data_IF_958692952054
#
_entry.id   IF_958692952054
#
_cell.length_a   1.000
_cell.length_b   1.000
_cell.length_c   1.000
_cell.angle_alpha   90.00
_cell.angle_beta   90.00
_cell.angle_gamma   90.00
#
_symmetry.space_group_name_H-M   'P 1'
#
loop_
_entity.id
_entity.type
_entity.pdbx_description
1 polymer ?
#
# COMPACT_ATOMS: atom_id res chain seq x y z
N UNK A 1 -17.54 3.87 -71.07
CA UNK A 1 -16.93 5.59 -71.50
C UNK A 1 -17.38 6.04 -69.84
N UNK A 2 -16.77 6.61 -69.23
CA UNK A 2 -17.22 7.89 -68.57
C UNK A 2 -16.60 7.89 -67.38
N UNK A 3 -15.47 7.92 -66.84
CA UNK A 3 -14.92 8.23 -64.99
C UNK A 3 -15.96 9.00 -64.89
N UNK A 4 -15.92 9.30 -63.50
CA UNK A 4 -15.50 9.81 -62.36
C UNK A 4 -15.09 9.55 -60.89
N UNK A 5 -14.42 9.79 -60.02
CA UNK A 5 -13.46 9.90 -58.66
C UNK A 5 -14.24 11.68 -58.31
N UNK A 6 -14.08 11.92 -57.41
CA UNK A 6 -13.24 12.38 -56.58
C UNK A 6 -13.77 11.92 -54.72
N UNK A 7 -12.55 10.99 -54.00
CA UNK A 7 -12.09 12.26 -53.04
C UNK A 7 -13.16 12.92 -52.11
N UNK A 8 -12.96 12.54 -50.83
CA UNK A 8 -13.50 13.39 -49.71
C UNK A 8 -12.53 12.44 -48.40
N UNK A 9 -11.29 13.29 -47.72
CA UNK A 9 -10.58 12.81 -46.69
C UNK A 9 -11.69 12.71 -45.22
N UNK A 10 -11.72 11.85 -44.77
CA UNK A 10 -11.69 11.09 -43.59
C UNK A 10 -10.72 11.18 -42.37
N UNK A 11 -9.81 12.16 -41.79
CA UNK A 11 -8.93 12.18 -40.93
C UNK A 11 -9.66 12.07 -39.71
N UNK A 12 -9.82 10.75 -38.85
CA UNK A 12 -10.14 10.62 -37.91
C UNK A 12 -8.51 11.10 -37.11
N UNK A 13 -9.02 12.03 -35.85
CA UNK A 13 -7.91 12.22 -35.50
C UNK A 13 -7.70 11.22 -34.35
N UNK A 14 -6.82 10.83 -34.38
CA UNK A 14 -6.52 10.30 -32.80
C UNK A 14 -6.25 10.92 -31.78
N UNK A 15 -7.41 10.87 -30.77
CA UNK A 15 -7.50 11.50 -29.23
C UNK A 15 -7.29 10.43 -28.22
N UNK A 16 -5.80 10.44 -28.18
CA UNK A 16 -5.37 9.38 -27.22
C UNK A 16 -5.07 10.33 -26.23
N UNK A 17 -6.25 10.12 -25.28
CA UNK A 17 -6.54 10.83 -23.79
C UNK A 17 -5.20 10.33 -23.19
N UNK A 18 -4.41 10.89 -23.28
CA UNK A 18 -2.94 10.89 -22.25
C UNK A 18 -3.91 11.40 -20.78
N UNK A 19 -4.07 10.21 -20.35
CA UNK A 19 -4.61 10.26 -18.27
C UNK A 19 -3.15 10.21 -18.24
N UNK A 20 -3.20 12.10 -17.01
CA UNK A 20 -2.54 12.40 -16.67
C UNK A 20 -2.16 11.26 -15.50
N UNK A 21 -1.56 10.59 -14.93
CA UNK A 21 -0.90 9.96 -13.96
C UNK A 21 -1.13 11.27 -12.72
N UNK A 22 -1.64 11.71 -12.25
CA UNK A 22 -1.16 12.38 -11.12
C UNK A 22 -0.69 11.45 -10.09
N UNK A 23 0.57 11.90 -9.82
CA UNK A 23 1.72 11.47 -9.30
C UNK A 23 1.14 11.96 -7.53
N UNK A 24 0.18 11.25 -6.74
CA UNK A 24 0.00 12.16 -5.68
C UNK A 24 1.13 12.63 -5.16
N UNK A 25 0.87 14.18 -4.53
CA UNK A 25 2.13 14.72 -4.11
C UNK A 25 1.89 14.13 -2.92
N UNK A 26 3.33 14.13 -2.22
CA UNK A 26 4.27 12.37 -1.69
C UNK A 26 3.71 12.79 -0.39
N UNK A 27 2.91 11.82 0.07
CA UNK A 27 2.29 11.14 1.11
C UNK A 27 3.15 11.06 2.19
N UNK A 28 3.38 12.55 3.30
CA UNK A 28 3.81 11.77 4.33
C UNK A 28 4.07 11.09 4.97
N UNK A 29 4.90 10.05 5.36
CA UNK A 29 4.82 8.24 6.03
C UNK A 29 5.55 8.51 7.16
N UNK A 30 5.01 7.91 8.19
CA UNK A 30 5.28 7.73 9.27
C UNK A 30 6.11 6.07 9.72
N UNK A 31 7.21 5.52 9.71
CA UNK A 31 7.69 4.97 10.12
C UNK A 31 7.87 3.76 11.24
N UNK A 32 7.18 2.64 11.31
CA UNK A 32 7.14 1.79 12.57
C UNK A 32 7.94 0.64 11.96
N UNK A 33 9.23 0.01 13.40
CA UNK A 33 9.75 -0.80 13.12
C UNK A 33 9.17 -1.87 14.36
N UNK A 34 8.73 -3.12 13.83
CA UNK A 34 8.01 -4.17 14.73
C UNK A 34 9.29 -5.56 15.19
N UNK A 35 9.55 -5.80 15.92
CA UNK A 35 10.15 -7.15 16.37
C UNK A 35 9.13 -7.99 16.86
N UNK A 36 9.39 -8.60 16.23
CA UNK A 36 8.28 -10.26 16.51
C UNK A 36 9.09 -11.55 16.96
N UNK A 37 8.79 -12.62 17.46
CA UNK A 37 8.69 -13.82 17.73
C UNK A 37 9.91 -14.60 16.51
N UNK A 38 11.12 -15.12 17.16
CA UNK A 38 11.85 -16.05 16.20
C UNK A 38 13.09 -14.84 15.83
N UNK A 39 13.04 -13.67 16.28
CA UNK A 39 13.56 -12.23 16.14
C UNK A 39 13.70 -11.49 14.71
N UNK A 40 12.53 -12.22 13.84
CA UNK A 40 11.50 -11.88 13.00
C UNK A 40 11.40 -9.77 13.01
N UNK A 41 11.60 -9.55 11.97
CA UNK A 41 11.74 -8.33 11.34
C UNK A 41 10.51 -7.41 10.37
N UNK A 42 9.47 -6.60 10.89
CA UNK A 42 8.25 -6.21 9.87
C UNK A 42 8.69 -4.57 10.27
N UNK A 43 8.38 -4.02 8.88
CA UNK A 43 8.54 -2.38 8.65
C UNK A 43 7.63 -1.92 8.12
N UNK A 44 6.99 -0.50 8.88
CA UNK A 44 5.58 -0.53 8.12
C UNK A 44 5.52 1.25 8.79
N UNK A 45 5.13 1.84 6.80
CA UNK A 45 4.91 2.77 6.67
C UNK A 45 3.67 3.62 7.08
N UNK A 46 3.14 3.88 7.93
CA UNK A 46 1.81 4.72 8.18
C UNK A 46 1.59 5.97 7.32
N UNK A 47 0.23 6.20 6.47
CA UNK A 47 0.08 7.80 6.42
C UNK A 47 0.17 8.38 7.64
N UNK A 48 0.40 9.77 8.21
CA UNK A 48 0.67 10.19 8.88
C UNK A 48 -0.66 10.32 9.74
N UNK A 49 -1.65 10.84 10.85
CA UNK A 49 -2.56 10.53 11.28
C UNK A 49 -3.50 11.78 11.12
N UNK A 50 -3.09 12.78 10.58
CA UNK A 50 -3.51 14.22 9.88
C UNK A 50 -4.12 13.96 8.68
N UNK A 51 -3.70 12.71 7.77
CA UNK A 51 -4.45 12.25 6.95
C UNK A 51 -5.14 11.37 6.39
N UNK A 52 -5.97 10.97 5.39
CA UNK A 52 -6.95 10.35 5.14
C UNK A 52 -6.94 8.64 5.82
N UNK A 53 -7.83 8.24 7.06
CA UNK A 53 -7.56 7.46 7.41
C UNK A 53 -7.74 5.83 6.49
N UNK A 54 -8.33 5.95 5.35
CA UNK A 54 -8.69 5.19 3.90
C UNK A 54 -7.04 4.79 3.28
N UNK A 55 -6.31 5.81 3.45
CA UNK A 55 -5.13 5.57 3.23
C UNK A 55 -3.94 4.32 3.11
N UNK A 56 -3.27 4.07 2.41
CA UNK A 56 -2.64 2.46 2.43
C UNK A 56 -1.63 2.58 2.70
N UNK A 57 -0.98 1.49 3.59
CA UNK A 57 0.18 1.66 4.95
C UNK A 57 0.90 0.91 3.38
N UNK A 58 2.44 1.01 3.62
CA UNK A 58 3.59 0.49 3.35
C UNK A 58 4.09 -0.67 3.85
N UNK A 59 4.25 -1.50 3.15
CA UNK A 59 5.08 -2.75 4.62
C UNK A 59 6.07 -3.46 3.89
N UNK A 60 7.37 -3.70 4.57
CA UNK A 60 8.57 -4.45 4.17
C UNK A 60 8.77 -5.36 4.94
N UNK A 61 8.48 -6.84 4.17
CA UNK A 61 8.50 -7.95 4.64
C UNK A 61 9.86 -8.75 3.89
N UNK A 62 10.69 -9.22 4.91
CA UNK A 62 12.08 -9.77 3.53
C UNK A 62 12.45 -9.23 2.70
N UNK A 63 12.46 -8.49 2.37
CA UNK A 63 13.07 -6.83 1.58
C UNK A 63 12.08 -7.02 0.80
N UNK A 64 10.76 -7.11 0.39
CA UNK A 64 9.45 -7.05 -0.32
C UNK A 64 8.86 -6.16 0.20
N UNK A 65 8.38 -5.03 -0.86
CA UNK A 65 7.57 -4.11 -0.77
C UNK A 65 6.14 -4.29 -0.73
N UNK A 66 4.87 -3.92 0.13
CA UNK A 66 3.64 -4.19 -0.05
C UNK A 66 2.83 -3.27 0.22
N UNK A 67 1.51 -3.19 -0.73
CA UNK A 67 0.79 -2.06 -0.28
C UNK A 67 -0.62 -2.28 0.20
N UNK A 68 -0.85 -1.81 0.90
CA UNK A 68 -1.78 -2.87 2.18
C UNK A 68 -2.72 -1.44 2.53
N UNK A 69 -4.22 -2.10 2.26
CA UNK A 69 -5.17 -0.80 2.26
C UNK A 69 -6.14 -1.52 3.42
N UNK A 70 -6.57 -0.55 4.20
CA UNK A 70 -7.30 -0.55 5.25
C UNK A 70 -8.58 -1.41 5.57
N UNK A 71 -9.30 -2.40 6.36
CA UNK A 71 -10.28 -2.91 5.95
C UNK A 71 -11.12 -2.87 7.55
N UNK A 72 -12.43 -2.94 7.45
CA UNK A 72 -13.03 -2.49 8.24
C UNK A 72 -13.25 -3.95 9.40
N UNK A 73 -12.61 -4.03 10.90
CA UNK A 73 -12.72 -5.23 11.55
C UNK A 73 -13.93 -4.44 12.57
N UNK A 74 -14.37 -5.67 13.76
CA UNK A 74 -14.90 -4.84 15.03
C UNK A 74 -14.00 -4.48 16.06
N UNK A 75 -12.57 -5.05 15.94
CA UNK A 75 -11.89 -4.19 17.21
C UNK A 75 -10.25 -4.34 16.27
N UNK A 76 -9.27 -3.69 16.47
CA UNK A 76 -8.10 -3.48 16.26
C UNK A 76 -8.20 -3.03 15.01
N UNK A 77 -6.73 -3.26 14.27
CA UNK A 77 -6.44 -2.34 12.94
C UNK A 77 -6.31 -3.47 12.14
N UNK A 78 -6.37 -3.38 10.69
CA UNK A 78 -6.53 -4.67 9.61
C UNK A 78 -5.70 -3.74 8.57
N UNK A 79 -5.06 -4.57 7.82
CA UNK A 79 -4.56 -4.09 6.10
C UNK A 79 -4.24 -5.31 5.41
N UNK A 80 -4.86 -4.94 4.28
CA UNK A 80 -5.33 -6.22 3.60
C UNK A 80 -4.43 -5.89 2.15
N UNK A 81 -3.69 -6.57 1.67
CA UNK A 81 -3.53 -7.05 -0.10
C UNK A 81 -3.69 -7.97 -0.82
N UNK A 82 -3.33 -8.50 -1.84
CA UNK A 82 -3.55 -9.50 -2.45
C UNK A 82 -2.83 -11.18 -1.76
N UNK A 83 -1.85 -10.47 -1.34
CA UNK A 83 -0.94 -11.69 -0.36
C UNK A 83 -1.09 -11.56 0.86
N UNK A 84 -0.94 -10.73 1.53
CA UNK A 84 -0.35 -10.67 2.76
C UNK A 84 -1.89 -9.49 3.95
N UNK A 85 -1.73 -10.01 4.81
CA UNK A 85 -2.84 -9.14 6.10
C UNK A 85 -1.68 -9.06 6.99
N UNK A 86 -2.01 -8.03 7.49
CA UNK A 86 -1.28 -6.98 8.53
C UNK A 86 -2.74 -6.60 9.67
N UNK A 87 -2.15 -7.21 10.84
CA UNK A 87 -3.61 -6.77 12.20
C UNK A 87 -2.99 -6.56 13.23
N UNK A 88 -3.58 -5.53 13.79
CA UNK A 88 -2.70 -4.59 15.05
C UNK A 88 -4.26 -5.49 16.11
N UNK A 89 -3.78 -5.73 17.53
CA UNK A 89 -4.82 -5.93 18.36
C UNK A 89 -3.68 -6.19 19.32
N UNK A 90 -4.66 -5.35 20.80
CA UNK A 90 -4.08 -5.22 22.19
C UNK A 90 -2.34 -5.46 22.34
N UNK A 91 -2.17 -3.66 21.35
CA UNK A 91 -0.61 -3.83 21.11
C UNK A 91 0.39 -4.71 20.79
N UNK A 92 0.17 -5.96 20.14
CA UNK A 92 0.54 -7.27 19.34
C UNK A 92 0.07 -6.98 17.77
N UNK A 93 1.17 -7.23 17.03
CA UNK A 93 0.40 -7.33 15.45
C UNK A 93 0.97 -8.54 14.99
N UNK A 94 0.79 -9.07 14.14
CA UNK A 94 0.96 -10.44 13.10
C UNK A 94 0.61 -9.97 11.74
N UNK A 95 1.31 -10.60 11.20
CA UNK A 95 1.40 -11.05 9.88
C UNK A 95 1.16 -12.12 9.21
N UNK A 96 -0.01 -12.11 8.26
CA UNK A 96 -0.63 -13.72 7.72
C UNK A 96 -0.16 -13.33 6.11
N UNK A 97 -0.21 -14.64 5.49
CA UNK A 97 -0.71 -14.27 3.78
C UNK A 97 -2.07 -14.22 4.29
N UNK A 98 -2.80 -14.14 3.17
CA UNK A 98 -4.26 -14.39 2.52
C UNK A 98 -4.86 -15.90 2.72
N UNK A 99 -4.29 -16.43 2.83
CA UNK A 99 -4.50 -17.66 2.73
C UNK A 99 -4.23 -18.43 4.80
N UNK A 100 -4.21 -17.94 5.18
CA UNK A 100 -3.95 -17.47 7.11
C UNK A 100 -2.89 -18.23 7.39
N UNK A 101 -2.01 -18.30 6.94
CA UNK A 101 -0.70 -18.94 7.24
C UNK A 101 0.24 -18.09 7.96
N UNK A 102 0.84 -18.24 9.42
CA UNK A 102 1.68 -17.12 9.57
C UNK A 102 2.59 -16.83 9.18
N UNK A 103 3.39 -15.93 9.14
CA UNK A 103 4.47 -15.02 8.99
C UNK A 103 5.55 -14.54 9.84
N UNK A 104 4.76 -13.92 10.75
CA UNK A 104 5.01 -13.34 12.09
C UNK A 104 3.86 -13.21 13.07
N UNK A 105 4.50 -13.30 13.82
CA UNK A 105 3.29 -13.30 15.14
C UNK A 105 4.29 -12.40 16.42
N UNK A 106 3.23 -11.80 17.41
CA UNK A 106 3.70 -11.34 18.86
C UNK A 106 4.61 -10.07 18.39
N UNK A 107 4.24 -9.03 17.15
CA UNK A 107 4.64 -8.27 16.70
C UNK A 107 4.97 -7.63 17.45
N UNK A 108 6.07 -6.06 18.27
CA UNK A 108 5.85 -5.01 19.21
C UNK A 108 6.62 -4.41 18.67
N UNK A 109 6.25 -3.13 18.59
CA UNK A 109 6.94 -1.74 18.20
C UNK A 109 8.24 -1.78 19.37
N UNK A 110 9.53 -1.56 18.15
CA UNK A 110 10.44 -1.43 18.72
C UNK A 110 10.37 0.09 18.80
N UNK A 111 10.72 0.86 20.05
CA UNK A 111 10.52 2.10 20.86
C UNK A 111 12.15 2.26 19.93
N UNK A 112 12.09 3.08 18.97
CA UNK A 112 13.47 3.70 18.93
C UNK A 112 14.21 4.83 19.98
N UNK A 113 15.25 4.83 20.84
CA UNK A 113 15.51 5.44 22.01
C UNK A 113 15.54 6.78 20.97
N UNK A 114 14.38 7.91 21.84
CA UNK A 114 14.62 9.42 21.09
C UNK A 114 15.79 9.66 21.00
N UNK A 115 16.12 10.24 19.86
CA UNK A 115 18.12 10.85 20.05
C UNK A 115 17.73 11.97 20.37
N UNK A 116 17.95 11.79 21.94
CA UNK A 116 18.17 13.75 22.85
C UNK A 116 19.23 14.26 22.13
N UNK A 117 19.15 15.30 21.38
CA UNK A 117 19.90 16.07 21.09
C UNK A 117 20.51 16.92 22.19
#
# INVERSE_FOLDING_TARGET
MKAWKPALLGAALLGTAMAAVAEPVGEVMHTIKYRCNGSKMVVVEYPKPEQDSSAAIRLNWNNHHYRLTPAKVAQGERYVSQQLIWSLRDEQARLTTRGGRVLAQDCREMQLPASGS
#
